data_IF_472245187150
#
_entry.id   IF_472245187150
#
_cell.length_a   1.000
_cell.length_b   1.000
_cell.length_c   1.000
_cell.angle_alpha   90.00
_cell.angle_beta   90.00
_cell.angle_gamma   90.00
#
_symmetry.space_group_name_H-M   'P 1'
#
loop_
_entity.id
_entity.type
_entity.pdbx_description
1 polymer ?
#
# COMPACT_ATOMS: atom_id res chain seq x y z
N UNK A 1 -14.82 40.17 -0.19
CA UNK A 1 -14.62 38.32 -0.91
C UNK A 1 -13.26 37.76 -0.68
N UNK A 2 -13.55 37.13 0.71
CA UNK A 2 -11.61 36.59 0.72
C UNK A 2 -12.20 35.20 0.10
N UNK A 3 -10.88 34.97 -0.68
CA UNK A 3 -11.03 33.89 -1.83
C UNK A 3 -10.55 32.41 -1.01
N UNK A 4 -11.74 31.54 -0.99
CA UNK A 4 -11.28 30.29 -0.11
C UNK A 4 -10.38 29.65 -0.54
N UNK A 5 -9.18 29.34 0.25
CA UNK A 5 -8.29 28.30 -0.90
C UNK A 5 -8.43 26.78 -0.72
N UNK A 6 -7.91 25.93 -1.54
CA UNK A 6 -8.39 24.78 -1.64
C UNK A 6 -7.87 23.66 -0.18
N UNK A 7 -8.59 22.98 0.61
CA UNK A 7 -8.39 22.14 1.57
C UNK A 7 -6.85 21.50 0.98
N UNK A 8 -5.78 21.93 1.83
CA UNK A 8 -4.62 21.14 1.92
C UNK A 8 -4.79 19.49 2.14
N UNK A 9 -4.39 18.53 1.15
CA UNK A 9 -4.34 17.07 1.46
C UNK A 9 -4.35 17.15 3.33
N UNK A 10 -4.95 16.51 3.78
CA UNK A 10 -4.76 15.87 5.21
C UNK A 10 -3.22 15.18 5.34
N UNK A 11 -3.12 15.55 6.06
CA UNK A 11 -1.40 14.32 6.22
C UNK A 11 -1.43 13.63 7.13
N UNK A 12 -1.48 12.43 6.30
CA UNK A 12 -1.66 11.07 6.75
C UNK A 12 -1.26 10.57 7.85
N UNK A 13 -0.39 11.37 8.61
CA UNK A 13 0.97 11.28 9.53
C UNK A 13 0.20 10.89 10.78
N UNK A 14 -1.40 10.46 11.07
CA UNK A 14 -1.66 9.56 12.39
C UNK A 14 -2.35 8.70 11.90
N UNK A 15 -2.75 8.29 10.30
CA UNK A 15 -3.30 6.84 10.19
C UNK A 15 -2.35 5.61 9.47
N UNK A 16 -1.06 6.44 9.51
CA UNK A 16 0.37 5.30 8.93
C UNK A 16 0.80 5.01 10.39
N UNK A 17 1.52 6.17 11.28
CA UNK A 17 2.01 5.59 12.53
C UNK A 17 2.03 4.25 13.02
N UNK A 18 0.76 3.36 12.97
CA UNK A 18 0.39 2.34 14.04
C UNK A 18 1.21 1.21 13.19
N UNK A 19 0.86 1.51 11.67
CA UNK A 19 1.60 0.26 10.54
C UNK A 19 2.73 0.85 10.09
N UNK A 20 3.72 2.29 10.81
CA UNK A 20 4.86 2.69 9.88
C UNK A 20 5.87 2.50 11.33
N UNK A 21 5.66 2.42 12.77
CA UNK A 21 6.49 2.49 13.98
C UNK A 21 6.66 0.98 14.49
N UNK A 22 5.13 -0.26 14.17
CA UNK A 22 5.42 -1.07 14.79
C UNK A 22 5.42 -2.41 13.79
N UNK A 23 5.25 -2.16 12.64
CA UNK A 23 5.20 -3.48 12.28
C UNK A 23 6.63 -3.51 10.95
N UNK A 24 7.15 -4.53 11.16
CA UNK A 24 8.43 -4.69 9.80
C UNK A 24 7.50 -5.04 8.98
N UNK A 25 8.84 -4.87 7.99
CA UNK A 25 8.72 -4.84 6.72
C UNK A 25 8.17 -6.88 6.22
N UNK A 26 9.24 -7.25 7.17
CA UNK A 26 8.70 -8.60 7.31
C UNK A 26 7.02 -9.20 7.41
N UNK A 27 6.68 -8.58 8.63
CA UNK A 27 5.22 -8.46 8.88
C UNK A 27 3.86 -7.99 7.83
N UNK A 28 4.36 -6.97 7.28
CA UNK A 28 3.76 -5.99 5.97
C UNK A 28 3.98 -7.52 4.79
N UNK A 29 4.56 -8.04 4.77
CA UNK A 29 4.69 -8.72 3.68
C UNK A 29 3.68 -9.85 4.31
N UNK A 30 4.11 -10.90 5.51
CA UNK A 30 2.82 -11.67 6.13
C UNK A 30 1.75 -11.11 5.98
N UNK A 31 1.18 -10.01 6.39
CA UNK A 31 -0.33 -9.91 6.06
C UNK A 31 -0.96 -9.60 4.77
N UNK A 32 0.21 -9.38 3.88
CA UNK A 32 -0.23 -9.37 1.89
C UNK A 32 -0.47 -10.83 2.17
N UNK A 33 0.31 -11.69 2.71
CA UNK A 33 0.31 -13.17 2.46
C UNK A 33 -0.81 -13.66 2.58
N UNK A 34 -1.31 -12.89 4.03
CA UNK A 34 -2.50 -13.93 4.55
C UNK A 34 -3.76 -13.39 3.78
N UNK A 35 -3.69 -12.33 4.20
CA UNK A 35 -4.74 -11.48 3.14
C UNK A 35 -5.47 -12.05 1.64
N UNK A 36 -4.55 -12.63 0.85
CA UNK A 36 -4.04 -13.18 -0.32
C UNK A 36 -4.62 -14.58 -0.11
N UNK A 37 -3.69 -15.15 0.68
CA UNK A 37 -4.53 -16.79 1.00
C UNK A 37 -6.12 -17.22 1.14
N UNK A 38 -6.48 -15.93 2.02
CA UNK A 38 -8.14 -15.47 2.69
C UNK A 38 -9.11 -15.31 1.84
N UNK A 39 -8.07 -14.79 0.15
CA UNK A 39 -8.72 -14.87 -0.58
C UNK A 39 -9.76 -13.11 -0.56
N UNK A 40 -8.86 -12.38 0.36
CA UNK A 40 -9.24 -10.81 0.36
C UNK A 40 -8.58 -9.81 -0.88
N UNK A 41 -7.58 -10.31 -0.91
CA UNK A 41 -6.62 -9.43 -1.89
C UNK A 41 -6.19 -10.50 -2.79
N UNK A 42 -5.98 -9.66 -4.55
CA UNK A 42 -5.13 -10.43 -5.18
C UNK A 42 -3.93 -9.29 -5.80
N UNK A 43 -3.09 -10.06 -6.05
CA UNK A 43 -1.82 -9.43 -7.45
C UNK A 43 -2.93 -9.13 -9.06
N UNK A 44 -2.33 -7.95 -8.98
CA UNK A 44 -2.76 -7.70 -10.73
C UNK A 44 -2.28 -9.31 -11.74
N UNK A 45 -2.80 -9.59 -13.00
CA UNK A 45 -2.70 -10.94 -13.78
C UNK A 45 -1.01 -10.54 -14.10
N UNK A 46 0.20 -12.11 -14.20
CA UNK A 46 0.74 -11.82 -14.82
C UNK A 46 0.35 -11.35 -16.17
N UNK A 47 1.17 -10.26 -16.59
CA UNK A 47 1.63 -10.19 -18.33
C UNK A 47 2.14 -10.54 -18.95
N UNK A 48 2.22 -10.64 -20.35
CA UNK A 48 2.99 -11.47 -21.08
C UNK A 48 4.42 -10.95 -20.79
N UNK A 49 4.60 -9.95 -20.36
CA UNK A 49 5.94 -9.11 -19.96
C UNK A 49 5.79 -9.58 -18.30
N UNK A 50 6.79 -10.81 -17.87
CA UNK A 50 7.15 -11.24 -16.34
C UNK A 50 7.53 -10.06 -15.41
N UNK A 51 6.12 -9.46 -14.97
CA UNK A 51 6.96 -8.56 -14.06
C UNK A 51 7.20 -9.11 -12.60
N UNK A 52 7.88 -8.23 -12.00
CA UNK A 52 8.65 -9.44 -10.67
C UNK A 52 7.12 -8.82 -9.56
N UNK A 53 7.19 -9.95 -8.71
CA UNK A 53 6.00 -9.77 -7.52
C UNK A 53 6.17 -8.87 -6.90
N UNK A 54 7.29 -7.97 -6.69
CA UNK A 54 7.44 -6.68 -6.35
C UNK A 54 5.81 -5.88 -7.16
N UNK A 55 6.18 -5.79 -8.18
CA UNK A 55 6.01 -4.99 -9.05
C UNK A 55 4.68 -4.55 -9.69
N UNK A 56 4.20 -6.10 -9.14
CA UNK A 56 2.36 -5.92 -9.27
C UNK A 56 1.68 -4.86 -7.73
N UNK A 57 0.04 -4.76 -8.41
CA UNK A 57 -0.66 -3.82 -8.10
C UNK A 57 -1.46 -4.59 -7.22
N UNK A 58 -1.65 -4.76 -6.02
CA UNK A 58 -2.43 -5.36 -4.62
C UNK A 58 -3.85 -4.65 -5.00
N UNK A 59 -4.68 -5.40 -5.48
CA UNK A 59 -6.05 -5.55 -5.60
C UNK A 59 -7.19 -6.04 -4.79
N UNK A 60 -7.93 -5.13 -4.39
CA UNK A 60 -9.07 -5.13 -3.22
C UNK A 60 -10.04 -6.76 -4.18
N UNK A 61 -10.54 -7.83 -3.06
CA UNK A 61 -11.69 -8.72 -3.58
C UNK A 61 -12.79 -8.47 -2.77
N UNK A 62 -12.87 -8.14 -1.76
CA UNK A 62 -13.71 -8.94 -0.53
C UNK A 62 -13.56 -7.97 0.83
N UNK A 63 -14.45 -7.50 1.61
CA UNK A 63 -14.41 -7.01 2.71
C UNK A 63 -15.07 -7.78 3.84
N UNK A 64 -15.35 -8.97 3.54
CA UNK A 64 -15.73 -9.48 4.92
C UNK A 64 -14.33 -9.82 5.60
N UNK A 65 -14.92 -9.50 7.52
CA UNK A 65 -13.97 -10.15 8.36
C UNK A 65 -12.73 -11.12 8.40
N UNK A 66 -11.69 -11.07 8.73
CA UNK A 66 -10.63 -11.98 8.47
C UNK A 66 -11.03 -12.39 10.35
N UNK A 67 -11.40 -12.00 11.49
CA UNK A 67 -11.32 -11.93 12.48
C UNK A 67 -9.80 -11.28 13.73
N UNK A 68 -9.52 -10.43 12.62
CA UNK A 68 -7.95 -10.47 13.20
C UNK A 68 -8.35 -8.83 12.76
N UNK A 69 -7.60 -8.17 13.95
CA UNK A 69 -7.77 -6.76 14.07
C UNK A 69 -6.53 -6.24 13.03
N UNK A 70 -5.37 -6.61 12.91
CA UNK A 70 -4.01 -5.92 12.58
C UNK A 70 -4.87 -6.66 10.50
N UNK A 71 -5.62 -7.38 9.77
CA UNK A 71 -5.30 -7.99 8.45
C UNK A 71 -6.70 -6.92 8.68
N UNK A 72 -7.59 -6.88 9.25
CA UNK A 72 -9.02 -5.85 8.95
C UNK A 72 -8.80 -4.75 8.84
N UNK A 73 -7.91 -3.98 9.31
CA UNK A 73 -7.30 -2.59 9.57
C UNK A 73 -6.24 -2.36 8.43
N UNK A 74 -5.61 -3.54 7.56
CA UNK A 74 -4.72 -3.67 6.49
C UNK A 74 -5.55 -3.53 5.30
N UNK A 75 -6.58 -4.42 5.39
CA UNK A 75 -7.82 -4.37 4.38
C UNK A 75 -8.41 -3.29 3.85
N UNK A 76 -8.94 -2.65 5.21
CA UNK A 76 -9.53 -1.12 5.00
C UNK A 76 -8.53 -0.71 4.05
N UNK A 77 -7.30 -0.44 4.66
CA UNK A 77 -6.61 1.02 3.85
C UNK A 77 -6.55 0.12 2.39
N UNK A 78 -6.50 -1.14 1.76
CA UNK A 78 -6.17 -1.66 0.79
C UNK A 78 -7.35 -0.95 -0.05
N UNK A 79 -8.32 -1.48 0.18
CA UNK A 79 -9.90 -0.61 -0.17
C UNK A 79 -10.08 0.62 -0.40
N UNK A 80 -9.71 1.47 0.72
CA UNK A 80 -9.63 3.12 -0.12
C UNK A 80 -7.98 3.57 -0.80
N UNK A 81 -7.20 2.69 -1.06
CA UNK A 81 -6.22 3.45 -1.57
C UNK A 81 -6.47 3.02 -2.86
N UNK A 82 -6.37 4.09 -3.67
CA UNK A 82 -6.60 4.56 -5.36
C UNK A 82 -5.62 5.25 -5.56
N UNK A 83 -4.42 5.44 -6.83
CA UNK A 83 -5.28 3.86 -7.39
C UNK A 83 -3.95 3.14 -6.59
N UNK A 84 -4.87 1.58 -6.89
CA UNK A 84 -3.72 0.63 -6.48
C UNK A 84 -2.45 0.83 -6.58
N UNK A 85 -1.69 0.62 -5.26
CA UNK A 85 -0.50 0.38 -4.93
C UNK A 85 0.26 -0.86 -5.20
N UNK A 86 1.55 -1.11 -5.52
CA UNK A 86 2.41 -1.95 -5.83
C UNK A 86 3.02 -2.72 -4.49
N UNK A 87 2.77 -4.23 -4.13
CA UNK A 87 3.24 -5.00 -3.10
C UNK A 87 4.77 -4.46 -2.59
N UNK A 88 5.95 -3.52 -3.72
CA UNK A 88 6.72 -3.27 -2.77
C UNK A 88 6.19 -1.71 -2.17
N UNK A 89 5.50 -1.12 -2.68
CA UNK A 89 4.85 0.05 -1.94
C UNK A 89 4.25 -0.34 -0.66
N UNK A 90 3.25 -1.21 -0.56
CA UNK A 90 3.07 -1.53 0.44
C UNK A 90 3.93 -2.41 1.61
N UNK A 91 5.17 -2.71 0.97
CA UNK A 91 6.15 -3.24 1.91
C UNK A 91 7.08 -1.65 2.29
N UNK A 92 7.30 -1.11 1.73
CA UNK A 92 8.27 0.13 1.51
C UNK A 92 7.89 1.55 2.15
N UNK A 93 6.02 1.48 2.14
CA UNK A 93 5.69 2.88 2.47
C UNK A 93 6.08 3.62 3.48
N UNK A 94 6.75 2.70 4.39
CA UNK A 94 7.74 3.24 5.93
C UNK A 94 9.43 2.61 5.95
N UNK A 95 9.78 2.97 5.03
CA UNK A 95 11.68 3.05 4.85
C UNK A 95 11.38 4.59 4.23
N UNK A 96 11.58 5.59 5.31
CA UNK A 96 11.54 6.89 4.54
C UNK A 96 12.24 7.17 3.42
N UNK A 97 12.27 7.22 2.28
CA UNK A 97 12.94 7.58 1.18
C UNK A 97 11.98 8.32 0.36
N UNK A 98 11.20 9.26 0.50
CA UNK A 98 10.64 10.16 -0.45
C UNK A 98 11.69 10.71 -1.58
N UNK A 99 11.06 10.54 -2.80
CA UNK A 99 11.55 11.40 -3.94
C UNK A 99 12.66 10.47 -4.36
N UNK A 100 12.64 9.82 -5.65
CA UNK A 100 12.98 9.93 -7.07
C UNK A 100 13.14 9.11 -8.21
N UNK A 101 11.94 8.67 -8.84
CA UNK A 101 11.94 8.60 -10.14
C UNK A 101 12.30 9.90 -10.93
N UNK A 102 13.34 9.76 -11.24
CA UNK A 102 14.41 10.61 -12.39
C UNK A 102 15.97 10.19 -12.74
N UNK A 103 15.55 9.43 -14.01
CA UNK A 103 16.62 9.00 -14.53
C UNK A 103 17.27 10.20 -14.99
N UNK A 104 18.56 10.29 -15.05
CA UNK A 104 19.55 11.57 -16.21
C UNK A 104 20.88 11.15 -15.83
N UNK A 105 22.00 10.47 -17.15
CA UNK A 105 22.89 10.62 -16.53
C UNK A 105 24.18 11.90 -16.25
N UNK A 106 24.89 11.50 -15.43
CA UNK A 106 25.79 12.54 -15.24
C UNK A 106 27.01 12.49 -15.91
N UNK A 107 26.90 13.80 -16.57
CA UNK A 107 27.89 14.52 -17.53
C UNK A 107 29.00 15.27 -16.56
#
# INVERSE_FOLDING_TARGET
SLSESPPHPVPLQGYTSFWNDCISAGLRGCILVELALRGRIQLEPPTLRRKSLLNRKVLFKSDAPTGDVLLDEALKHIKVTEPAETVQNWIELLTGKGGAGGGGPLR
#
